data_IF_269254417232
#
_entry.id   IF_269254417232
#
_cell.length_a   1.000
_cell.length_b   1.000
_cell.length_c   1.000
_cell.angle_alpha   90.00
_cell.angle_beta   90.00
_cell.angle_gamma   90.00
#
_symmetry.space_group_name_H-M   'P 1'
#
loop_
_entity.id
_entity.type
_entity.pdbx_description
1 polymer ?
#
# COMPACT_ATOMS: atom_id res chain seq x y z
N UNK A 1 24.81 -15.08 35.30
CA UNK A 1 25.13 -15.39 33.76
C UNK A 1 24.21 -14.49 32.86
N UNK A 2 24.53 -13.86 31.98
CA UNK A 2 23.39 -13.21 31.43
C UNK A 2 24.08 -13.49 29.99
N UNK A 3 23.42 -13.96 29.49
CA UNK A 3 23.35 -14.80 27.92
C UNK A 3 23.42 -13.34 27.01
N UNK A 4 24.43 -12.44 26.67
CA UNK A 4 24.43 -11.69 25.71
C UNK A 4 24.63 -12.36 24.56
N UNK A 5 23.18 -13.19 23.94
CA UNK A 5 23.18 -13.58 22.95
C UNK A 5 23.28 -12.37 21.61
N UNK A 6 24.34 -12.70 20.97
CA UNK A 6 23.97 -11.31 19.82
C UNK A 6 22.72 -11.71 18.75
N UNK A 7 22.35 -10.48 18.87
CA UNK A 7 20.65 -10.87 18.17
C UNK A 7 20.73 -10.62 16.05
N UNK A 8 20.87 -11.31 16.12
CA UNK A 8 21.56 -11.80 14.59
C UNK A 8 19.79 -10.81 13.31
N UNK A 9 20.00 -10.13 12.46
CA UNK A 9 19.10 -9.32 11.86
C UNK A 9 18.54 -10.48 10.75
N UNK A 10 19.58 -11.55 10.41
CA UNK A 10 19.41 -11.71 9.06
C UNK A 10 20.13 -11.55 8.01
N UNK A 11 20.28 -12.60 6.69
CA UNK A 11 20.90 -11.68 5.95
C UNK A 11 19.83 -10.91 4.89
N UNK A 12 20.68 -9.72 4.78
CA UNK A 12 19.28 -8.45 3.87
C UNK A 12 18.79 -9.02 2.31
N UNK A 13 19.24 -9.71 1.86
CA UNK A 13 20.15 -10.06 0.48
C UNK A 13 20.78 -9.42 -0.12
N UNK A 14 20.99 -9.79 -1.66
CA UNK A 14 21.50 -8.51 -2.50
C UNK A 14 20.37 -8.19 -3.30
N UNK A 15 20.50 -6.87 -3.83
CA UNK A 15 19.15 -6.63 -4.86
C UNK A 15 19.91 -6.92 -6.22
N UNK A 16 18.49 -7.31 -6.84
CA UNK A 16 19.07 -7.98 -8.32
C UNK A 16 19.21 -6.29 -8.83
N UNK A 17 20.56 -6.47 -10.11
CA UNK A 17 21.33 -5.49 -10.73
C UNK A 17 21.71 -4.31 -10.04
N UNK A 18 22.21 -5.42 -8.56
CA UNK A 18 23.09 -4.66 -7.41
C UNK A 18 23.93 -5.49 -6.77
N UNK A 19 24.84 -4.73 -6.00
CA UNK A 19 25.63 -5.49 -4.82
C UNK A 19 25.68 -4.84 -3.45
N UNK A 20 25.64 -5.98 -2.70
CA UNK A 20 26.02 -5.39 -1.14
C UNK A 20 27.10 -5.60 -0.74
N UNK A 21 28.01 -4.43 0.12
CA UNK A 21 28.96 -4.47 0.77
C UNK A 21 28.97 -4.62 2.32
N UNK A 22 29.40 -5.54 2.88
CA UNK A 22 29.72 -6.06 4.45
C UNK A 22 28.71 -7.79 4.09
N UNK A 23 29.41 -8.56 5.27
CA UNK A 23 28.74 -10.04 5.78
C UNK A 23 28.68 -10.41 6.58
N UNK A 24 28.89 -9.15 7.82
CA UNK A 24 28.07 -9.31 9.39
C UNK A 24 26.71 -8.99 9.61
N UNK A 25 25.79 -9.91 9.89
CA UNK A 25 24.08 -9.57 10.53
C UNK A 25 23.67 -9.40 11.81
N UNK A 26 25.01 -8.93 12.69
CA UNK A 26 24.93 -9.04 13.97
C UNK A 26 24.44 -7.74 14.27
N UNK A 27 24.28 -7.50 15.79
CA UNK A 27 23.72 -6.31 16.52
C UNK A 27 24.91 -4.86 15.88
N UNK A 28 24.63 -3.78 15.37
CA UNK A 28 25.53 -2.80 15.14
C UNK A 28 26.48 -3.38 13.60
N UNK A 29 26.01 -4.60 13.27
CA UNK A 29 26.71 -4.73 11.81
C UNK A 29 26.15 -3.82 10.77
N UNK A 30 26.53 -3.35 9.87
CA UNK A 30 26.08 -2.23 8.62
C UNK A 30 26.75 -2.50 7.34
N UNK A 31 25.86 -2.60 6.88
CA UNK A 31 25.87 -3.54 5.00
C UNK A 31 25.09 -1.90 4.45
N UNK A 32 26.00 -1.92 2.92
CA UNK A 32 25.81 -0.90 2.17
C UNK A 32 25.56 -1.88 0.93
N UNK A 33 24.41 -0.92 0.05
CA UNK A 33 23.95 -1.44 -1.39
C UNK A 33 24.11 -0.04 -2.64
N UNK A 34 24.89 -1.03 -3.25
CA UNK A 34 25.25 0.17 -4.82
C UNK A 34 24.01 -0.57 -5.80
N UNK A 35 23.48 0.06 -7.26
CA UNK A 35 22.78 -0.56 -8.17
C UNK A 35 24.25 -0.28 -9.11
N UNK A 36 24.03 -1.55 -10.00
CA UNK A 36 24.98 -1.59 -11.23
C UNK A 36 24.84 -0.42 -12.38
N UNK A 37 25.26 0.29 -12.88
CA UNK A 37 24.81 0.83 -14.27
C UNK A 37 23.91 0.39 -15.14
N UNK A 38 22.79 0.72 -15.54
CA UNK A 38 22.30 2.28 -15.70
C UNK A 38 21.32 2.31 -14.39
N UNK A 39 21.20 1.19 -13.43
CA UNK A 39 20.01 1.06 -12.47
C UNK A 39 20.27 2.11 -11.01
N UNK A 40 19.33 3.07 -10.84
CA UNK A 40 19.41 3.59 -9.64
C UNK A 40 18.72 2.84 -8.49
N UNK A 41 19.26 3.35 -7.37
CA UNK A 41 19.10 2.61 -5.92
C UNK A 41 17.58 3.48 -5.64
N UNK A 42 16.70 2.45 -5.21
CA UNK A 42 15.62 2.97 -4.35
C UNK A 42 15.30 2.46 -2.81
N UNK A 43 15.33 3.03 -1.99
CA UNK A 43 15.65 2.79 -0.27
C UNK A 43 16.76 2.89 0.07
N UNK A 44 16.78 2.38 1.72
CA UNK A 44 18.26 2.93 2.02
C UNK A 44 19.84 2.45 1.51
N UNK A 45 20.50 3.25 1.09
CA UNK A 45 22.09 2.80 0.69
C UNK A 45 22.61 2.00 1.74
N UNK A 46 22.09 1.98 2.76
CA UNK A 46 22.80 1.44 4.15
C UNK A 46 22.05 1.40 5.59
N UNK A 47 21.85 -0.13 5.85
CA UNK A 47 21.35 -0.85 6.74
C UNK A 47 21.84 -0.68 7.92
N UNK A 48 21.45 -1.13 9.14
CA UNK A 48 21.99 -1.13 10.57
C UNK A 48 21.27 -1.99 10.93
N UNK A 49 22.21 -3.08 11.35
CA UNK A 49 21.45 -4.07 12.28
C UNK A 49 21.04 -3.66 13.99
N UNK A 50 19.55 -3.36 14.43
CA UNK A 50 19.01 -2.77 15.06
C UNK A 50 19.55 -4.15 16.47
N UNK A 51 18.79 -3.57 17.57
CA UNK A 51 18.71 -4.39 19.18
C UNK A 51 17.91 -5.51 18.92
N UNK A 52 16.46 -5.09 18.21
CA UNK A 52 15.66 -5.67 18.52
C UNK A 52 15.58 -6.98 17.37
N UNK A 53 17.01 -6.55 16.35
CA UNK A 53 16.82 -8.22 15.72
C UNK A 53 16.66 -7.64 14.23
N UNK A 54 16.01 -6.12 14.16
CA UNK A 54 16.16 -5.88 12.43
C UNK A 54 16.60 -4.95 12.01
N UNK A 55 16.69 -4.78 10.84
CA UNK A 55 17.62 -3.97 9.85
C UNK A 55 16.97 -2.63 9.77
N UNK A 56 17.61 -1.47 9.82
CA UNK A 56 17.16 -0.26 10.06
C UNK A 56 16.90 0.22 8.68
N UNK A 57 15.63 1.13 8.59
CA UNK A 57 15.34 2.06 7.10
C UNK A 57 14.38 0.60 5.79
N UNK A 58 14.95 0.82 4.94
CA UNK A 58 13.72 -0.21 3.78
C UNK A 58 14.37 -1.06 2.93
N UNK A 59 14.49 -1.69 2.44
CA UNK A 59 14.84 -2.55 1.71
C UNK A 59 15.29 -2.16 0.66
N UNK A 60 16.34 -2.16 -0.23
CA UNK A 60 17.21 -1.09 -1.76
C UNK A 60 16.66 -2.26 -2.46
N UNK A 61 16.34 -1.33 -3.25
CA UNK A 61 15.85 -2.33 -4.68
C UNK A 61 16.96 -1.19 -6.04
N UNK A 62 17.15 -1.99 -7.30
CA UNK A 62 18.05 -1.49 -8.34
C UNK A 62 16.71 -1.37 -9.26
N UNK A 63 16.45 -0.13 -9.87
CA UNK A 63 15.24 0.54 -10.50
C UNK A 63 15.72 1.00 -11.58
N UNK A 64 15.46 0.84 -12.93
CA UNK A 64 15.77 1.58 -13.82
C UNK A 64 15.28 2.73 -14.12
N UNK A 65 15.86 3.76 -14.44
CA UNK A 65 15.14 5.29 -14.43
C UNK A 65 14.39 5.42 -15.43
N UNK A 66 13.78 4.38 -16.45
CA UNK A 66 13.09 4.44 -18.18
C UNK A 66 11.93 3.93 -17.71
N UNK A 67 11.65 3.18 -16.59
CA UNK A 67 10.84 2.52 -15.91
C UNK A 67 9.60 3.37 -15.10
N UNK A 68 8.29 3.32 -16.11
CA UNK A 68 7.37 4.09 -15.12
C UNK A 68 6.31 3.28 -14.85
N UNK A 69 6.37 1.32 -14.78
CA UNK A 69 4.92 1.10 -14.97
C UNK A 69 5.82 -0.57 -13.22
N UNK A 70 5.18 -0.31 -12.62
CA UNK A 70 5.11 -1.48 -11.32
C UNK A 70 5.38 -2.68 -12.72
N UNK A 71 5.79 -3.47 -11.68
CA UNK A 71 5.34 -5.07 -12.34
C UNK A 71 4.40 -5.69 -12.03
N UNK A 72 3.76 -6.46 -12.84
CA UNK A 72 2.12 -7.19 -12.42
C UNK A 72 2.50 -7.68 -11.25
N UNK A 73 1.26 -6.68 -10.55
CA UNK A 73 1.34 -7.78 -8.90
C UNK A 73 0.37 -8.71 -9.05
N UNK A 74 0.29 -9.73 -10.08
CA UNK A 74 -0.15 -10.90 -9.96
C UNK A 74 -1.98 -10.92 -9.71
N UNK A 75 -2.32 -12.36 -9.70
CA UNK A 75 -3.79 -12.47 -9.89
C UNK A 75 -3.98 -13.49 -8.53
N UNK A 76 -4.67 -13.45 -7.31
CA UNK A 76 -4.91 -14.20 -6.33
C UNK A 76 -5.52 -15.41 -6.67
N UNK A 77 -5.22 -16.64 -6.34
CA UNK A 77 -5.59 -17.82 -6.26
C UNK A 77 -7.06 -17.43 -5.62
N UNK A 78 -8.31 -18.04 -6.88
CA UNK A 78 -9.63 -17.79 -6.92
C UNK A 78 -10.15 -16.74 -6.80
N UNK A 79 -9.20 -15.74 -7.33
CA UNK A 79 -9.39 -14.26 -7.29
C UNK A 79 -9.70 -14.46 -8.59
N UNK A 80 -9.73 -12.58 -9.15
CA UNK A 80 -9.64 -11.81 -10.16
C UNK A 80 -9.01 -10.19 -9.98
N UNK A 81 -8.32 -9.55 -11.25
CA UNK A 81 -7.54 -8.20 -10.52
C UNK A 81 -8.25 -7.52 -11.50
N UNK A 82 -9.11 -6.26 -11.49
CA UNK A 82 -9.15 -5.41 -12.30
C UNK A 82 -8.10 -4.17 -12.56
N UNK A 83 -7.65 -3.93 -13.79
CA UNK A 83 -6.47 -2.95 -13.93
C UNK A 83 -6.87 -2.41 -15.31
N UNK A 84 -7.60 -1.84 -15.40
CA UNK A 84 -7.89 -1.15 -16.40
C UNK A 84 -7.17 -0.12 -17.05
N UNK A 85 -6.44 0.43 -16.05
CA UNK A 85 -6.04 1.83 -15.90
C UNK A 85 -4.06 0.98 -16.62
N UNK A 86 -3.89 0.05 -16.36
CA UNK A 86 -2.44 -0.82 -16.53
C UNK A 86 -2.13 -0.31 -15.42
N UNK A 87 -0.45 -0.36 -15.14
CA UNK A 87 0.23 -0.98 -13.97
C UNK A 87 1.50 0.60 -14.37
N UNK A 88 1.33 1.56 -14.56
CA UNK A 88 2.04 2.99 -14.44
C UNK A 88 2.12 3.42 -13.12
N UNK A 89 2.89 4.53 -12.75
CA UNK A 89 2.76 4.61 -11.39
C UNK A 89 1.52 5.49 -10.90
N UNK A 90 1.56 5.72 -9.90
CA UNK A 90 -0.04 6.15 -9.69
C UNK A 90 -0.97 5.55 -10.08
N UNK A 91 -1.36 4.53 -10.75
CA UNK A 91 -2.37 3.24 -11.21
C UNK A 91 -2.37 2.53 -10.00
N UNK A 92 -4.23 2.46 -9.61
CA UNK A 92 -4.67 1.55 -9.15
C UNK A 92 -4.87 0.26 -9.70
N UNK A 93 -5.01 -0.79 -8.82
CA UNK A 93 -5.66 -2.32 -9.30
C UNK A 93 -6.14 -2.84 -8.21
N UNK A 94 -7.54 -2.78 -8.45
CA UNK A 94 -8.96 -3.93 -7.63
C UNK A 94 -8.87 -5.14 -7.70
N UNK A 95 -8.75 -5.80 -6.06
CA UNK A 95 -9.35 -7.25 -6.94
C UNK A 95 -10.60 -8.01 -6.14
N UNK A 96 -10.84 -8.57 -6.66
CA UNK A 96 -11.93 -9.41 -6.11
C UNK A 96 -12.08 -10.93 -6.15
N UNK A 97 -12.61 -11.87 -5.32
CA UNK A 97 -12.69 -13.48 -5.01
C UNK A 97 -13.92 -13.81 -5.49
N UNK A 98 -13.43 -15.02 -6.00
CA UNK A 98 -14.15 -15.73 -6.53
C UNK A 98 -15.64 -16.08 -5.59
N UNK A 99 -16.59 -16.65 -6.09
CA UNK A 99 -17.50 -17.37 -5.38
C UNK A 99 -17.15 -18.46 -4.38
N UNK A 100 -17.68 -18.47 -3.04
CA UNK A 100 -17.35 -19.56 -2.14
C UNK A 100 -15.98 -18.77 -1.32
N UNK A 101 -15.54 -17.83 -1.49
CA UNK A 101 -14.34 -17.07 -1.04
C UNK A 101 -14.38 -15.65 -0.88
N UNK A 102 -13.19 -15.35 0.52
CA UNK A 102 -13.55 -13.80 1.32
C UNK A 102 -11.82 -13.41 0.51
N UNK A 103 -11.67 -12.05 0.60
CA UNK A 103 -10.31 -10.98 0.37
C UNK A 103 -10.38 -10.59 1.69
N UNK A 104 -8.92 -11.46 1.71
CA UNK A 104 -7.65 -11.01 2.98
C UNK A 104 -6.57 -10.34 2.46
N UNK A 105 -6.24 -8.99 2.82
CA UNK A 105 -5.26 -8.14 2.24
C UNK A 105 -6.20 -6.87 2.09
N UNK A 106 -5.33 -6.08 0.55
CA UNK A 106 -5.40 -4.94 0.56
C UNK A 106 -6.67 -5.25 -0.56
N UNK A 107 -8.13 -4.60 -0.76
CA UNK A 107 -8.64 -4.11 -1.45
C UNK A 107 -8.09 -3.84 -3.13
N UNK A 108 -7.56 -2.63 -3.02
CA UNK A 108 -6.52 -2.06 -4.16
C UNK A 108 -5.48 -2.17 -3.52
N UNK A 109 -4.46 -1.90 -4.67
CA UNK A 109 -2.81 -1.59 -4.28
C UNK A 109 -3.14 -0.31 -5.51
N UNK A 110 -2.15 0.47 -4.94
CA UNK A 110 -1.77 1.55 -5.98
C UNK A 110 -0.12 1.38 -6.14
N UNK A 111 0.53 1.70 -7.48
CA UNK A 111 1.79 2.00 -7.82
C UNK A 111 2.42 2.72 -7.21
N UNK A 112 3.44 2.37 -6.70
CA UNK A 112 4.18 3.89 -6.01
C UNK A 112 5.53 4.05 -6.65
N UNK A 113 5.48 5.50 -6.99
CA UNK A 113 7.42 5.88 -7.58
C UNK A 113 8.38 5.39 -7.16
N UNK A 114 8.79 4.08 -6.29
CA UNK A 114 9.54 3.23 -6.03
C UNK A 114 9.41 2.43 -6.47
N UNK A 115 8.61 1.67 -7.78
CA UNK A 115 7.98 0.79 -8.82
C UNK A 115 7.75 -0.65 -7.74
N UNK A 116 6.74 -0.09 -6.49
CA UNK A 116 6.32 -1.43 -5.68
C UNK A 116 5.10 -1.32 -5.85
N UNK A 117 3.93 -2.14 -5.14
CA UNK A 117 2.68 -1.73 -5.19
C UNK A 117 2.67 -1.64 -3.64
N UNK A 118 1.68 -0.71 -3.12
CA UNK A 118 1.26 -0.19 -2.09
C UNK A 118 0.59 -1.33 -1.32
N UNK A 119 0.48 -1.34 -0.01
CA UNK A 119 -0.66 -2.76 0.86
C UNK A 119 -0.17 -3.57 0.39
N UNK A 120 -0.65 -4.82 1.18
CA UNK A 120 -0.47 -6.26 1.24
C UNK A 120 -1.70 -6.74 0.49
N UNK A 121 -0.47 -7.91 -0.58
CA UNK A 121 -1.37 -8.75 -1.50
C UNK A 121 -2.32 -9.20 -1.32
N UNK A 122 -3.42 -9.26 -1.63
CA UNK A 122 -4.37 -9.93 -1.46
C UNK A 122 -4.47 -11.63 -1.61
N UNK A 123 -5.19 -12.35 -1.05
CA UNK A 123 -5.46 -13.76 -0.66
C UNK A 123 -6.96 -14.04 -0.53
N UNK A 124 -7.36 -14.77 -1.46
CA UNK A 124 -9.16 -15.45 -1.28
C UNK A 124 -8.71 -16.67 -0.72
N UNK A 125 -9.59 -16.61 0.97
CA UNK A 125 -9.85 -17.70 1.61
C UNK A 125 -11.10 -18.46 1.45
N UNK A 126 -11.25 -19.78 1.18
CA UNK A 126 -12.54 -20.51 1.43
C UNK A 126 -13.08 -20.24 2.63
N UNK A 127 -14.71 -20.04 2.42
CA UNK A 127 -15.50 -19.56 3.52
C UNK A 127 -16.99 -19.89 2.79
N UNK A 128 -17.53 -20.18 4.11
CA UNK A 128 -19.29 -20.37 3.69
C UNK A 128 -19.93 -19.05 3.03
N UNK A 129 -19.31 -17.98 4.34
CA UNK A 129 -20.18 -16.68 3.77
C UNK A 129 -19.87 -16.06 2.40
N UNK A 130 -21.29 -14.97 1.97
CA UNK A 130 -20.75 -14.59 0.53
C UNK A 130 -19.66 -13.38 0.84
N UNK A 131 -18.90 -13.43 -0.35
CA UNK A 131 -17.93 -12.23 -0.45
C UNK A 131 -19.17 -10.81 -0.44
N UNK A 132 -18.49 -9.94 1.26
CA UNK A 132 -19.86 -8.59 1.14
C UNK A 132 -18.76 -7.42 -0.08
N UNK A 133 -19.62 -6.89 -0.80
CA UNK A 133 -19.03 -5.71 -1.61
C UNK A 133 -17.87 -4.76 -0.83
N UNK A 134 -17.11 -4.82 -1.93
CA UNK A 134 -15.50 -4.92 -1.88
C UNK A 134 -14.91 -3.35 -1.82
N UNK A 135 -14.63 -2.78 -0.86
CA UNK A 135 -14.52 -1.35 -0.78
C UNK A 135 -13.39 -1.11 -1.44
N UNK A 136 -13.47 0.46 -2.00
CA UNK A 136 -11.74 0.62 -2.42
C UNK A 136 -11.08 1.36 -1.23
N UNK A 137 -9.40 1.43 -0.79
CA UNK A 137 -8.94 1.74 -0.53
C UNK A 137 -8.50 1.17 1.42
N UNK A 138 -9.35 -0.09 1.05
CA UNK A 138 -9.19 -0.86 2.28
C UNK A 138 -8.28 -2.18 2.35
N UNK A 139 -7.96 -2.14 3.83
CA UNK A 139 -7.20 -3.36 3.93
C UNK A 139 -8.63 -4.23 5.21
N UNK A 140 -7.92 -5.77 4.70
CA UNK A 140 -9.51 -6.71 5.43
C UNK A 140 -9.03 -7.76 5.80
N UNK A 141 -8.45 -8.06 6.79
CA UNK A 141 -8.56 -8.87 8.16
C UNK A 141 -9.63 -9.56 8.41
N UNK A 142 -9.63 -11.03 8.40
CA UNK A 142 -10.43 -11.85 9.05
C UNK A 142 -9.98 -12.89 10.53
N UNK A 143 -10.91 -13.03 11.28
CA UNK A 143 -10.50 -13.30 12.29
C UNK A 143 -11.83 -14.10 13.45
N UNK A 144 -11.63 -15.10 13.53
CA UNK A 144 -12.88 -16.52 14.47
C UNK A 144 -12.89 -15.28 15.59
N UNK A 145 -14.37 -14.44 16.64
CA UNK A 145 -14.03 -14.03 17.76
C UNK A 145 -15.15 -14.73 18.65
N UNK A 146 -14.94 -14.82 20.15
CA UNK A 146 -16.11 -15.93 20.42
C UNK A 146 -17.15 -15.64 20.29
N UNK A 147 -17.71 -13.89 20.47
CA UNK A 147 -18.70 -13.82 20.54
C UNK A 147 -20.13 -13.43 19.23
N UNK A 148 -19.29 -13.24 18.47
CA UNK A 148 -19.60 -13.07 16.56
C UNK A 148 -19.07 -13.61 15.97
N UNK A 149 -18.67 -14.90 16.33
CA UNK A 149 -17.93 -15.75 14.98
C UNK A 149 -17.33 -14.80 14.06
N UNK A 150 -16.92 -15.91 13.05
CA UNK A 150 -15.76 -15.18 11.71
C UNK A 150 -16.33 -13.84 11.42
N UNK A 151 -15.58 -12.54 11.95
CA UNK A 151 -15.25 -11.54 11.73
C UNK A 151 -14.35 -10.74 10.78
N UNK A 152 -14.82 -9.64 9.81
CA UNK A 152 -14.03 -8.97 9.15
C UNK A 152 -13.59 -7.41 9.50
N UNK A 153 -12.55 -7.16 9.69
CA UNK A 153 -11.75 -6.25 10.12
C UNK A 153 -11.38 -5.45 9.21
N UNK A 154 -12.12 -4.16 8.51
CA UNK A 154 -11.47 -2.92 7.96
C UNK A 154 -10.89 -2.06 8.36
N UNK A 155 -9.70 -2.02 7.76
CA UNK A 155 -8.50 -0.66 8.27
C UNK A 155 -8.36 0.42 6.97
N UNK A 156 -8.95 1.14 6.86
CA UNK A 156 -8.40 2.24 5.71
C UNK A 156 -6.91 1.67 5.25
N UNK A 157 -6.39 1.95 4.20
CA UNK A 157 -5.30 2.35 3.43
C UNK A 157 -4.41 3.51 3.84
N UNK A 158 -3.01 3.92 3.90
CA UNK A 158 -2.33 4.99 4.60
C UNK A 158 -3.02 6.30 3.55
N UNK A 159 -3.27 7.31 3.91
CA UNK A 159 -3.81 8.60 3.28
C UNK A 159 -5.64 8.59 3.16
N UNK A 160 -6.00 7.25 3.55
CA UNK A 160 -7.84 7.53 3.87
C UNK A 160 -7.91 7.48 5.04
N UNK A 161 -9.31 7.69 5.44
CA UNK A 161 -10.35 7.33 6.57
C UNK A 161 -11.51 7.05 6.34
N UNK A 162 -11.97 6.58 7.67
CA UNK A 162 -13.26 5.99 7.59
C UNK A 162 -14.15 7.21 7.69
N UNK A 163 -14.94 7.06 6.77
CA UNK A 163 -16.08 8.46 6.20
C UNK A 163 -17.33 7.95 6.52
N UNK A 164 -17.62 6.36 6.35
CA UNK A 164 -18.65 5.75 6.40
C UNK A 164 -18.78 4.26 6.67
N UNK A 165 -19.69 3.68 7.34
CA UNK A 165 -20.50 2.25 7.30
C UNK A 165 -19.72 1.53 8.70
N UNK A 166 -19.06 0.49 8.31
CA UNK A 166 -18.91 -0.44 9.78
C UNK A 166 -17.62 -1.03 9.69
N UNK A 167 -16.62 -0.37 10.69
CA UNK A 167 -15.23 -1.31 10.56
C UNK A 167 -15.16 -2.87 10.89
N UNK A 168 -16.01 -3.35 11.68
CA UNK A 168 -16.35 -4.48 11.74
C UNK A 168 -17.61 -5.44 11.54
N UNK A 169 -17.67 -6.34 10.57
CA UNK A 169 -18.44 -6.92 9.89
C UNK A 169 -18.67 -8.44 10.33
N UNK A 170 -19.55 -9.26 11.06
CA UNK A 170 -19.61 -10.25 11.38
C UNK A 170 -20.24 -11.07 10.62
N UNK A 171 -20.06 -12.45 10.17
CA UNK A 171 -20.94 -13.40 9.75
C UNK A 171 -21.78 -14.03 10.25
N UNK A 172 -23.06 -13.89 9.73
CA UNK A 172 -24.50 -14.54 10.34
C UNK A 172 -24.62 -16.08 9.98
N UNK A 173 -25.17 -16.43 10.22
CA UNK A 173 -25.62 -17.96 10.02
C UNK A 173 -26.67 -18.06 8.46
N UNK A 174 -26.91 -17.06 8.29
CA UNK A 174 -27.76 -17.11 6.92
C UNK A 174 -26.65 -16.47 5.48
N UNK A 175 -25.31 -16.76 6.38
CA UNK A 175 -24.36 -16.36 5.17
C UNK A 175 -24.61 -14.84 5.05
N UNK A 176 -25.18 -14.12 5.61
CA UNK A 176 -25.15 -12.58 5.05
C UNK A 176 -24.63 -11.73 6.41
N UNK A 177 -23.86 -10.22 6.25
CA UNK A 177 -22.78 -9.74 6.98
C UNK A 177 -23.78 -8.83 7.71
N UNK A 178 -23.27 -8.39 8.94
CA UNK A 178 -23.75 -7.09 9.93
C UNK A 178 -23.17 -5.76 9.19
N UNK A 179 -23.78 -4.94 9.86
CA UNK A 179 -23.36 -3.68 9.11
C UNK A 179 -23.29 -3.24 7.92
N UNK A 180 -22.56 -2.15 7.36
CA UNK A 180 -22.62 -1.21 6.41
C UNK A 180 -21.28 -1.46 5.77
N UNK A 181 -20.81 -1.69 4.02
CA UNK A 181 -19.77 -1.69 3.77
C UNK A 181 -18.82 -0.20 4.47
N UNK A 182 -17.80 -0.43 4.33
CA UNK A 182 -16.70 0.67 4.86
C UNK A 182 -16.61 1.53 3.83
N UNK A 183 -16.98 2.98 4.16
CA UNK A 183 -16.02 3.60 2.98
C UNK A 183 -14.82 4.87 3.07
N UNK A 184 -13.70 4.37 2.62
CA UNK A 184 -12.67 4.99 3.06
C UNK A 184 -12.55 5.87 1.81
N UNK A 185 -12.43 7.37 2.25
CA UNK A 185 -12.44 8.60 1.71
C UNK A 185 -11.11 9.15 2.24
N UNK A 186 -10.05 9.58 0.90
CA UNK A 186 -8.71 10.48 0.88
C UNK A 186 -8.90 11.63 1.48
N UNK A 187 -8.50 12.31 2.50
CA UNK A 187 -8.33 13.59 3.20
C UNK A 187 -6.98 14.46 1.66
N UNK A 188 -7.04 15.76 1.24
CA UNK A 188 -6.24 16.42 0.57
C UNK A 188 -4.91 16.83 1.59
N UNK A 189 -5.34 17.07 2.90
CA UNK A 189 -4.65 17.39 4.36
C UNK A 189 -3.43 16.18 4.62
N UNK A 190 -4.30 14.93 4.66
CA UNK A 190 -3.25 13.72 4.45
C UNK A 190 -2.25 13.74 3.61
N UNK A 191 -2.69 13.75 2.46
CA UNK A 191 -1.42 13.84 1.49
C UNK A 191 -0.92 14.52 1.17
N UNK A 192 -1.10 15.89 1.85
CA UNK A 192 -0.04 17.18 2.36
C UNK A 192 1.06 16.47 3.27
N UNK A 193 0.44 15.59 4.57
CA UNK A 193 0.95 15.23 5.67
C UNK A 193 2.17 14.14 5.35
N UNK A 194 2.45 13.82 4.35
CA UNK A 194 3.48 12.59 3.89
C UNK A 194 4.20 12.99 2.93
N UNK A 195 3.83 14.12 2.49
CA UNK A 195 4.85 14.95 1.55
C UNK A 195 6.30 15.22 2.08
N UNK A 196 7.77 15.16 1.88
CA UNK A 196 8.80 15.67 2.85
C UNK A 196 8.88 17.09 2.81
N UNK A 197 9.30 18.03 3.71
CA UNK A 197 9.14 19.42 3.96
C UNK A 197 9.03 20.09 2.75
N UNK A 198 10.24 19.59 1.80
CA UNK A 198 10.15 20.65 0.48
C UNK A 198 9.05 21.05 -0.47
N UNK A 199 7.95 20.06 -0.55
CA UNK A 199 7.01 20.01 -1.41
C UNK A 199 5.46 21.00 -0.43
N UNK A 200 5.78 20.92 1.09
CA UNK A 200 5.08 22.08 1.66
C UNK A 200 4.96 23.30 1.29
N UNK A 201 6.60 23.98 0.76
CA UNK A 201 6.66 25.35 0.80
C UNK A 201 6.30 25.35 -0.65
N UNK A 202 6.12 24.96 -1.61
CA UNK A 202 6.01 25.08 -3.30
C UNK A 202 4.18 25.47 -3.10
N UNK A 203 3.71 24.68 -2.44
CA UNK A 203 2.10 24.98 -1.97
C UNK A 203 1.87 25.94 -1.70
N UNK A 204 1.92 26.53 -0.56
CA UNK A 204 2.36 28.02 0.27
C UNK A 204 2.30 28.89 -1.01
N UNK A 205 3.32 29.15 -1.80
CA UNK A 205 3.99 29.64 -3.13
C UNK A 205 3.09 30.07 -4.21
N UNK A 206 1.72 29.18 -4.49
CA UNK A 206 0.82 28.98 -5.26
C UNK A 206 -0.36 29.76 -4.91
N UNK A 207 -0.66 30.70 -3.71
CA UNK A 207 -1.79 31.08 -2.97
C UNK A 207 -1.55 32.65 -3.19
N UNK A 208 -0.83 33.36 -3.84
CA UNK A 208 -0.87 35.07 -4.17
C UNK A 208 0.01 35.10 -5.73
N UNK A 209 -1.35 35.04 -6.34
CA UNK A 209 -0.62 35.45 -8.25
C UNK A 209 -1.21 34.96 -9.33
N UNK A 210 -2.51 34.34 -9.48
CA UNK A 210 -3.25 35.21 -10.92
C UNK A 210 -4.37 35.09 -10.87
N UNK A 211 -5.02 36.59 -10.50
CA UNK A 211 -6.11 36.45 -10.99
C UNK A 211 -5.94 36.40 -12.64
N UNK A 212 -6.70 35.37 -13.42
CA UNK A 212 -7.10 35.32 -14.88
C UNK A 212 -8.64 34.94 -14.66
N UNK A 213 -9.45 36.26 -15.45
CA UNK A 213 -10.84 36.05 -15.84
C UNK A 213 -11.34 34.54 -16.23
N UNK A 214 -12.28 34.21 -15.71
CA UNK A 214 -12.96 33.31 -16.43
C UNK A 214 -14.32 34.65 -16.89
N UNK A 215 -14.27 34.76 -18.14
CA UNK A 215 -15.07 35.19 -19.12
C UNK A 215 -16.37 34.70 -19.60
N UNK A 216 -17.20 35.23 -19.06
CA UNK A 216 -19.63 34.59 -19.32
C UNK A 216 -19.30 33.63 -20.62
N UNK A 217 -19.51 32.51 -20.05
CA UNK A 217 -20.68 31.69 -21.28
C UNK A 217 -22.22 32.01 -20.85
N UNK A 218 -22.26 32.99 -22.07
CA UNK A 218 -23.92 33.47 -22.20
C UNK A 218 -24.74 32.57 -22.79
N UNK A 219 -26.03 32.80 -22.27
CA UNK A 219 -27.27 31.60 -22.51
C UNK A 219 -27.28 32.25 -23.90
N UNK A 220 -27.66 31.38 -24.81
CA UNK A 220 -28.02 31.84 -26.35
C UNK A 220 -29.92 30.60 -26.35
N UNK A 221 -30.77 31.38 -25.92
CA UNK A 221 -31.81 30.81 -26.70
C UNK A 221 -32.58 32.08 -27.63
N UNK A 222 -33.37 31.62 -28.73
CA UNK A 222 -33.78 32.27 -29.77
C UNK A 222 -33.48 32.10 -30.83
N UNK A 223 -34.30 32.04 -32.23
CA UNK A 223 -35.63 31.59 -32.89
C UNK A 223 -36.25 30.57 -32.82
#
# INVERSE_FOLDING_TARGET
MYFLTAKFCGDPGVPAQGKREGKSFIYQSEVSFICNLPFILVGSSTRICQADGTWSGSSPRCIEPTRTACENPGVPRHGSQNNTFGYQVGNVVQFQCKKGHLLHGSTTRTCLPDLTWSGIQPECIPHSCKQPETPSHANVAGMDLPSLGYTLIYTCQPGFFLAGGSEHRACRSDGTWTGKVPVCEGNLLCFLLQLPSITFYWFQNIGEGSQTSFGNAKSKTKW
#
